data_IF_677016897010
#
_entry.id   IF_677016897010
#
_cell.length_a   1.000
_cell.length_b   1.000
_cell.length_c   1.000
_cell.angle_alpha   90.00
_cell.angle_beta   90.00
_cell.angle_gamma   90.00
#
_symmetry.space_group_name_H-M   'P 1'
#
loop_
_entity.id
_entity.type
_entity.pdbx_description
1 polymer ?
#
# COMPACT_ATOMS: atom_id res chain seq x y z
N UNK A 1 -17.51 14.97 -1.60
CA UNK A 1 -18.03 13.59 -1.15
C UNK A 1 -16.87 13.51 0.14
N UNK A 2 -15.68 13.20 0.30
CA UNK A 2 -15.15 13.14 1.32
C UNK A 2 -15.60 14.48 2.56
N UNK A 3 -15.30 15.52 2.22
CA UNK A 3 -15.76 16.55 2.99
C UNK A 3 -17.02 16.15 3.76
N UNK A 4 -18.07 16.06 3.21
CA UNK A 4 -19.44 15.43 3.84
C UNK A 4 -19.83 14.05 4.58
N UNK A 5 -18.61 13.65 5.23
CA UNK A 5 -19.19 12.31 5.21
C UNK A 5 -18.16 11.71 6.86
N UNK A 6 -18.57 11.40 8.03
CA UNK A 6 -18.19 11.45 9.24
C UNK A 6 -17.15 10.42 9.16
N UNK A 7 -16.30 10.55 10.30
CA UNK A 7 -15.11 9.30 10.49
C UNK A 7 -15.62 7.56 10.52
N UNK A 8 -16.56 7.91 10.86
CA UNK A 8 -17.81 6.28 10.77
C UNK A 8 -17.58 5.89 9.09
N UNK A 9 -18.63 7.19 8.53
CA UNK A 9 -19.16 7.01 6.93
C UNK A 9 -17.90 6.30 6.28
N UNK A 10 -16.37 6.89 6.34
CA UNK A 10 -15.16 7.03 5.67
C UNK A 10 -14.41 5.52 6.24
N UNK A 11 -14.79 5.20 7.62
CA UNK A 11 -13.92 3.82 8.13
C UNK A 11 -15.14 3.00 7.52
N UNK A 12 -16.33 2.96 7.38
CA UNK A 12 -17.20 1.78 6.39
C UNK A 12 -17.24 1.82 5.28
N UNK A 13 -17.18 2.91 4.40
CA UNK A 13 -16.63 3.01 3.09
C UNK A 13 -15.34 2.07 3.10
N UNK A 14 -14.58 2.40 3.91
CA UNK A 14 -12.76 1.65 3.89
C UNK A 14 -13.07 0.23 4.00
N UNK A 15 -13.72 -0.23 4.28
CA UNK A 15 -14.19 -1.77 5.07
C UNK A 15 -15.05 -2.23 3.97
N UNK A 16 -15.82 -1.84 2.99
CA UNK A 16 -16.29 -1.96 1.94
C UNK A 16 -15.21 -2.02 0.75
N UNK A 17 -14.25 -0.69 0.69
CA UNK A 17 -13.46 -1.08 -0.45
C UNK A 17 -12.65 -2.19 0.09
N UNK A 18 -12.43 -2.46 0.99
CA UNK A 18 -11.01 -3.84 1.15
C UNK A 18 -11.90 -4.68 1.14
N UNK A 19 -13.06 -5.13 1.47
CA UNK A 19 -14.20 -6.33 0.87
C UNK A 19 -13.99 -6.75 -0.38
N UNK A 20 -13.97 -5.51 -1.57
CA UNK A 20 -14.03 -5.36 -2.54
C UNK A 20 -12.91 -5.92 -3.08
N UNK A 21 -11.59 -5.53 -2.58
CA UNK A 21 -10.19 -5.90 -2.43
C UNK A 21 -9.42 -6.90 -2.32
N UNK A 22 -10.23 -8.13 -1.34
CA UNK A 22 -9.88 -9.48 -0.62
C UNK A 22 -10.21 -10.13 -1.89
N UNK A 23 -12.07 -9.66 -2.39
CA UNK A 23 -12.39 -10.78 -2.59
C UNK A 23 -11.81 -10.91 -4.28
N UNK A 24 -11.62 -9.78 -4.86
CA UNK A 24 -10.68 -9.88 -6.31
C UNK A 24 -9.23 -10.01 -6.00
N UNK A 25 -8.32 -10.29 -5.19
CA UNK A 25 -6.92 -10.92 -4.68
C UNK A 25 -7.32 -12.31 -4.49
N UNK A 26 -8.53 -12.84 -3.87
CA UNK A 26 -8.69 -14.08 -3.97
C UNK A 26 -8.71 -14.90 -4.86
N UNK A 27 -9.82 -13.87 -5.95
CA UNK A 27 -10.21 -14.81 -7.32
C UNK A 27 -8.75 -14.89 -7.93
N UNK A 28 -8.31 -13.76 -8.37
CA UNK A 28 -6.87 -13.75 -9.01
C UNK A 28 -6.08 -15.07 -8.88
N UNK A 29 -5.55 -15.31 -7.29
CA UNK A 29 -5.11 -16.05 -6.88
C UNK A 29 -5.70 -17.72 -7.04
N UNK A 30 -6.84 -17.81 -6.97
CA UNK A 30 -7.84 -19.06 -7.25
C UNK A 30 -7.34 -19.30 -9.08
N UNK A 31 -6.28 -20.07 -9.43
CA UNK A 31 -6.27 -20.70 -10.51
C UNK A 31 -6.51 -22.07 -11.04
N UNK A 32 -7.40 -22.33 -10.44
CA UNK A 32 -8.44 -23.76 -10.75
C UNK A 32 -10.02 -22.63 -11.30
N UNK A 33 -10.16 -22.27 -10.30
CA UNK A 33 -11.45 -21.31 -10.34
C UNK A 33 -11.66 -21.21 -11.82
N UNK A 34 -9.96 -19.78 -11.80
CA UNK A 34 -10.30 -19.20 -13.02
C UNK A 34 -10.22 -19.81 -14.40
N UNK A 35 -9.16 -21.49 -14.40
CA UNK A 35 -9.34 -22.45 -15.45
C UNK A 35 -10.88 -22.74 -15.46
N UNK A 36 -11.01 -23.44 -14.45
CA UNK A 36 -12.60 -23.83 -14.97
C UNK A 36 -13.23 -23.52 -15.38
N UNK A 37 -13.94 -21.34 -15.44
CA UNK A 37 -14.83 -20.31 -15.84
C UNK A 37 -14.20 -20.35 -17.42
N UNK A 38 -12.66 -20.41 -17.37
CA UNK A 38 -12.71 -20.11 -19.02
C UNK A 38 -12.79 -21.46 -19.67
N UNK A 39 -12.44 -22.61 -19.11
CA UNK A 39 -12.59 -23.81 -19.99
C UNK A 39 -14.07 -24.26 -20.04
N UNK A 40 -14.85 -23.52 -19.11
CA UNK A 40 -16.68 -23.41 -19.73
C UNK A 40 -16.94 -22.88 -20.25
N UNK A 41 -16.25 -22.00 -21.28
CA UNK A 41 -16.55 -21.25 -22.58
C UNK A 41 -16.98 -19.84 -22.29
N UNK A 42 -17.10 -19.69 -20.76
CA UNK A 42 -18.15 -17.99 -20.54
C UNK A 42 -17.64 -17.12 -20.92
N UNK A 43 -15.84 -17.11 -21.05
CA UNK A 43 -15.40 -15.89 -20.86
C UNK A 43 -14.67 -16.39 -22.40
N UNK A 44 -13.88 -15.37 -22.88
CA UNK A 44 -13.43 -15.29 -24.23
C UNK A 44 -11.78 -15.30 -24.03
N UNK A 45 -11.40 -15.13 -22.81
CA UNK A 45 -9.92 -15.03 -22.17
C UNK A 45 -9.71 -15.65 -20.96
N UNK A 46 -9.16 -16.07 -20.53
CA UNK A 46 -8.78 -16.22 -18.71
C UNK A 46 -9.22 -14.58 -18.02
N UNK A 47 -10.29 -15.12 -17.09
CA UNK A 47 -11.54 -14.09 -16.27
C UNK A 47 -10.03 -13.54 -15.28
N UNK A 48 -10.12 -12.63 -14.98
CA UNK A 48 -9.24 -11.63 -14.17
C UNK A 48 -9.84 -10.60 -12.85
N UNK A 49 -9.51 -10.08 -11.80
CA UNK A 49 -10.38 -9.15 -11.24
C UNK A 49 -9.33 -7.76 -11.17
N UNK A 50 -8.29 -7.79 -12.05
CA UNK A 50 -6.45 -7.05 -11.24
C UNK A 50 -7.73 -5.42 -11.53
N UNK A 51 -8.09 -4.85 -12.34
CA UNK A 51 -8.71 -3.57 -11.91
C UNK A 51 -9.11 -3.47 -10.92
N UNK A 52 -10.34 -4.28 -10.56
CA UNK A 52 -11.05 -4.09 -9.00
C UNK A 52 -10.07 -4.38 -8.27
N UNK A 53 -9.31 -5.13 -7.88
CA UNK A 53 -8.31 -5.83 -6.89
C UNK A 53 -7.49 -4.34 -6.73
N UNK A 54 -7.03 -3.51 -7.53
CA UNK A 54 -6.11 -2.33 -7.84
C UNK A 54 -7.12 -1.60 -7.15
N UNK A 55 -8.02 -0.77 -7.97
CA UNK A 55 -9.05 -0.11 -7.97
C UNK A 55 -9.71 0.53 -6.41
N UNK A 56 -9.88 -0.60 -6.00
CA UNK A 56 -10.32 -0.53 -4.69
C UNK A 56 -9.62 -0.68 -3.83
N UNK A 57 -8.65 -1.09 -3.56
CA UNK A 57 -7.50 -0.62 -2.65
C UNK A 57 -7.20 0.58 -3.03
N UNK A 58 -6.86 1.31 -3.83
CA UNK A 58 -6.16 2.20 -4.23
C UNK A 58 -6.93 3.37 -3.60
N UNK A 59 -8.64 3.50 -3.69
CA UNK A 59 -9.40 4.11 -3.13
C UNK A 59 -9.31 3.91 -1.61
N UNK A 60 -9.29 3.35 -1.31
CA UNK A 60 -9.56 2.70 0.44
C UNK A 60 -8.16 3.34 0.81
N UNK A 61 -7.04 3.36 0.42
CA UNK A 61 -5.67 3.96 0.97
C UNK A 61 -5.80 5.62 0.74
N UNK A 62 -6.20 6.02 -0.56
CA UNK A 62 -6.75 7.34 -0.64
C UNK A 62 -7.49 7.94 0.74
N UNK A 63 -8.41 7.18 0.79
CA UNK A 63 -9.40 7.85 2.04
C UNK A 63 -8.56 7.39 2.86
N UNK A 64 -7.83 6.49 3.66
CA UNK A 64 -6.96 6.33 4.82
C UNK A 64 -5.95 7.25 4.77
N UNK A 65 -5.20 7.36 3.61
CA UNK A 65 -3.90 8.34 4.33
C UNK A 65 -4.46 9.78 4.17
N UNK A 66 -5.87 9.94 3.56
CA UNK A 66 -6.77 11.53 3.67
C UNK A 66 -6.59 11.71 5.65
N UNK A 67 -7.59 10.55 5.66
CA UNK A 67 -7.82 10.78 7.29
C UNK A 67 -6.67 11.15 8.15
N UNK A 68 -5.55 10.47 7.71
CA UNK A 68 -4.19 10.34 9.20
C UNK A 68 -3.62 11.50 8.57
N UNK A 69 -4.12 12.52 8.02
CA UNK A 69 -3.46 13.83 7.97
C UNK A 69 -4.54 15.03 8.34
N UNK A 70 -5.97 14.39 8.23
CA UNK A 70 -7.26 15.59 8.45
C UNK A 70 -6.98 15.30 10.17
N UNK A 71 -6.74 16.72 10.55
CA UNK A 71 -6.38 17.88 11.99
C UNK A 71 -8.10 17.59 12.04
N UNK A 72 -9.19 17.76 11.29
CA UNK A 72 -10.57 17.33 11.79
C UNK A 72 -11.09 16.40 11.98
N UNK A 73 -9.89 14.88 12.34
CA UNK A 73 -10.69 13.49 12.45
C UNK A 73 -9.54 12.74 13.43
N UNK A 74 -8.88 13.66 14.27
CA UNK A 74 -8.01 13.36 15.20
C UNK A 74 -8.54 12.23 15.73
N UNK A 75 -9.95 12.32 16.52
CA UNK A 75 -10.80 11.13 17.34
C UNK A 75 -10.25 9.89 16.85
N UNK A 76 -10.55 10.18 15.22
CA UNK A 76 -10.27 8.42 14.37
C UNK A 76 -9.33 8.18 13.97
N UNK A 77 -7.78 8.79 14.49
CA UNK A 77 -6.19 8.78 13.93
C UNK A 77 -5.68 7.38 14.44
N UNK A 78 -5.56 7.23 15.87
CA UNK A 78 -5.58 5.61 15.94
C UNK A 78 -6.28 4.20 15.37
N UNK A 79 -7.24 4.16 14.86
CA UNK A 79 -8.14 3.08 14.32
C UNK A 79 -7.75 3.43 13.16
N UNK A 80 -7.71 4.68 12.21
CA UNK A 80 -6.90 5.31 10.77
C UNK A 80 -5.46 4.61 10.63
N UNK A 81 -4.91 4.87 11.66
CA UNK A 81 -3.54 4.17 11.51
C UNK A 81 -3.33 2.79 11.52
N UNK A 82 -3.82 2.18 12.45
CA UNK A 82 -4.00 0.45 12.35
C UNK A 82 -4.30 0.04 11.50
N UNK A 83 -5.61 0.87 10.88
CA UNK A 83 -5.84 0.03 9.69
C UNK A 83 -5.20 0.36 8.55
N UNK A 84 -4.29 1.62 8.25
CA UNK A 84 -3.62 1.84 7.11
C UNK A 84 -2.21 0.97 7.58
N UNK A 85 -1.73 0.80 8.29
CA UNK A 85 -0.54 -0.48 8.65
C UNK A 85 -1.06 -1.97 8.26
N UNK A 86 -2.32 -2.05 8.84
CA UNK A 86 -2.17 -3.61 8.34
C UNK A 86 -2.69 -3.99 6.71
N UNK A 87 -2.89 -3.04 6.24
CA UNK A 87 -3.89 -2.93 4.60
C UNK A 87 -2.02 -2.55 3.98
N UNK A 88 -1.48 -1.91 4.59
CA UNK A 88 -0.26 -1.71 3.75
C UNK A 88 0.83 -2.69 3.80
N UNK A 89 1.23 -3.82 4.72
CA UNK A 89 1.59 -4.76 5.08
C UNK A 89 1.48 -5.83 4.14
N UNK A 90 -0.29 -6.07 4.26
CA UNK A 90 -1.20 -6.85 3.47
C UNK A 90 -0.64 -6.54 1.84
N UNK A 91 -0.49 -5.40 1.45
CA UNK A 91 -0.88 -4.93 0.27
C UNK A 91 1.36 -5.31 -0.23
N UNK A 92 2.09 -4.92 0.49
CA UNK A 92 3.60 -4.93 0.12
C UNK A 92 3.93 -6.46 0.74
N UNK A 93 3.38 -7.25 1.35
CA UNK A 93 3.69 -8.92 1.55
C UNK A 93 2.97 -9.32 -0.05
N UNK A 94 2.18 -8.88 -0.40
CA UNK A 94 1.40 -9.63 -1.51
C UNK A 94 2.14 -9.01 -2.84
N UNK A 95 2.42 -7.66 -2.99
CA UNK A 95 2.99 -7.25 -4.46
C UNK A 95 5.00 -7.97 -4.29
N UNK A 96 5.27 -8.31 -2.82
CA UNK A 96 6.92 -9.13 -3.10
C UNK A 96 6.07 -10.67 -3.27
N UNK A 97 5.04 -11.50 -3.32
CA UNK A 97 4.47 -12.96 -3.36
C UNK A 97 4.23 -12.98 -4.80
N UNK A 98 3.72 -11.73 -5.73
CA UNK A 98 3.40 -11.67 -6.64
C UNK A 98 4.69 -12.24 -8.11
N UNK A 99 3.81 -13.51 -8.63
CA UNK A 99 4.79 -13.82 -9.27
C UNK A 99 5.10 -13.56 -10.97
N UNK A 100 4.13 -12.89 -11.20
CA UNK A 100 3.60 -12.07 -12.84
C UNK A 100 4.01 -10.95 -12.71
N UNK A 101 5.46 -10.91 -13.57
CA UNK A 101 5.91 -9.26 -13.69
C UNK A 101 4.50 -8.49 -14.23
N UNK A 102 3.95 -9.08 -15.48
CA UNK A 102 2.54 -8.33 -15.54
C UNK A 102 1.82 -7.80 -14.69
N UNK A 103 1.33 -8.86 -13.88
CA UNK A 103 0.55 -8.30 -12.65
C UNK A 103 1.10 -7.55 -12.01
N UNK A 104 2.06 -7.71 -11.10
CA UNK A 104 3.21 -6.88 -10.58
C UNK A 104 3.20 -5.32 -11.11
N UNK A 105 3.41 -4.85 -12.73
CA UNK A 105 3.18 -3.84 -13.55
C UNK A 105 2.29 -3.18 -12.97
N UNK A 106 1.05 -3.42 -12.47
CA UNK A 106 -0.34 -2.92 -12.51
C UNK A 106 0.37 -2.17 -10.72
N UNK A 107 0.55 -3.07 -10.29
CA UNK A 107 0.80 -2.46 -8.52
C UNK A 107 1.46 -1.11 -8.36
N UNK A 108 2.16 -0.73 -9.58
CA UNK A 108 3.41 0.54 -9.50
C UNK A 108 2.70 1.99 -9.20
N UNK A 109 1.62 1.88 -9.84
CA UNK A 109 0.66 3.29 -9.83
C UNK A 109 0.19 3.38 -8.01
N UNK A 110 -0.15 1.86 -7.50
CA UNK A 110 -0.50 1.70 -6.02
C UNK A 110 0.56 2.23 -4.93
N UNK A 111 1.59 1.81 -5.39
CA UNK A 111 2.66 1.96 -4.65
C UNK A 111 3.41 3.66 -4.85
N UNK A 112 3.27 3.65 -5.90
CA UNK A 112 3.73 5.37 -6.23
C UNK A 112 3.00 6.02 -5.55
N UNK A 113 1.61 5.78 -5.40
CA UNK A 113 0.32 6.24 -4.75
C UNK A 113 0.91 6.30 -2.77
N UNK A 114 0.87 5.13 -2.51
CA UNK A 114 1.35 5.15 -1.39
C UNK A 114 2.75 5.68 -0.67
N UNK A 115 3.78 5.33 -1.24
CA UNK A 115 5.40 6.20 -1.25
C UNK A 115 5.21 7.39 -1.15
N UNK A 116 4.68 8.40 -1.94
CA UNK A 116 4.39 9.64 -2.02
C UNK A 116 3.46 10.09 -0.94
N UNK A 117 3.04 9.24 -0.59
CA UNK A 117 2.08 10.14 0.94
C UNK A 117 3.48 9.40 2.06
N UNK A 118 3.78 8.55 2.24
CA UNK A 118 4.52 8.11 3.34
C UNK A 118 5.37 9.46 3.42
N UNK A 119 6.49 9.84 2.28
CA UNK A 119 7.51 10.24 2.02
C UNK A 119 6.43 11.95 2.64
N UNK A 120 5.71 12.50 2.17
CA UNK A 120 4.76 13.52 2.85
C UNK A 120 3.71 13.73 4.08
N UNK A 121 4.24 12.69 4.98
CA UNK A 121 3.77 12.56 6.52
C UNK A 121 5.17 13.07 7.72
N UNK A 122 4.16 14.27 8.32
CA UNK A 122 4.95 14.39 9.40
C UNK A 122 5.80 13.30 10.54
N UNK A 123 7.10 13.65 10.58
CA UNK A 123 8.16 12.37 10.80
C UNK A 123 7.71 11.59 12.54
N UNK A 124 6.73 12.34 13.05
CA UNK A 124 6.45 11.68 14.18
C UNK A 124 5.15 10.30 13.88
N UNK A 125 4.84 10.71 12.78
CA UNK A 125 3.84 9.81 12.36
C UNK A 125 4.49 8.77 11.41
N UNK A 126 5.62 9.10 10.63
CA UNK A 126 6.17 8.32 9.33
C UNK A 126 6.90 7.49 10.56
N UNK A 127 7.79 7.76 11.66
CA UNK A 127 8.61 6.47 12.09
C UNK A 127 7.86 5.49 12.73
N UNK A 128 6.21 5.36 13.04
CA UNK A 128 5.66 4.46 13.42
C UNK A 128 5.29 4.03 11.74
N UNK A 129 5.26 4.22 10.79
CA UNK A 129 5.16 3.71 9.10
C UNK A 129 6.55 2.68 8.89
N UNK A 130 7.69 3.23 9.11
CA UNK A 130 8.68 2.40 8.71
C UNK A 130 9.19 1.76 9.91
N UNK A 131 9.04 1.60 10.89
CA UNK A 131 8.86 0.82 11.84
C UNK A 131 7.91 -0.69 11.46
N UNK A 132 7.00 -0.30 10.82
CA UNK A 132 5.96 -1.97 10.79
C UNK A 132 6.61 -1.91 9.42
N UNK A 133 6.60 -1.59 8.40
CA UNK A 133 6.89 -1.89 6.99
C UNK A 133 8.43 -2.16 6.88
N UNK A 134 9.24 -1.17 7.77
CA UNK A 134 10.87 -1.91 7.28
C UNK A 134 11.53 -2.71 6.56
N UNK A 135 10.99 -4.47 6.94
CA UNK A 135 11.53 -5.22 6.62
C UNK A 135 10.87 -5.59 5.09
N UNK A 136 9.74 -5.15 5.03
CA UNK A 136 9.22 -5.47 3.85
C UNK A 136 9.81 -3.92 2.58
N UNK A 137 10.46 -3.22 3.32
CA UNK A 137 11.03 -1.85 2.36
C UNK A 137 12.07 -2.56 2.06
N UNK A 138 13.01 -3.21 2.99
CA UNK A 138 14.31 -3.73 2.64
C UNK A 138 14.11 -5.29 1.33
N UNK A 139 13.16 -6.25 1.69
CA UNK A 139 12.86 -6.94 0.76
C UNK A 139 12.46 -6.68 -0.66
N UNK A 140 12.15 -5.49 -0.83
CA UNK A 140 11.69 -5.26 -2.13
C UNK A 140 12.99 -4.19 -2.59
N UNK A 141 14.22 -4.43 -2.39
CA UNK A 141 15.45 -3.78 -2.86
C UNK A 141 15.86 -5.34 -3.69
N UNK A 142 15.35 -6.62 -3.43
CA UNK A 142 15.66 -7.30 -4.09
C UNK A 142 15.11 -7.76 -5.79
N UNK A 143 14.06 -6.64 -5.71
CA UNK A 143 12.81 -6.98 -6.93
C UNK A 143 13.61 -5.94 -7.79
N UNK A 144 13.14 -6.14 -8.97
CA UNK A 144 13.96 -5.93 -10.34
C UNK A 144 12.24 -4.37 -10.54
N UNK A 145 12.60 -3.45 -9.64
CA UNK A 145 11.56 -2.34 -9.52
C UNK A 145 11.83 -1.38 -10.59
N UNK A 146 10.50 -1.02 -11.14
CA UNK A 146 10.58 0.13 -12.31
C UNK A 146 11.40 1.62 -11.48
N UNK A 147 12.05 2.27 -12.49
CA UNK A 147 12.79 3.32 -12.34
C UNK A 147 12.14 4.39 -10.61
N UNK A 148 10.79 4.78 -11.30
CA UNK A 148 10.26 5.36 -10.40
C UNK A 148 9.66 5.51 -8.78
N UNK A 149 9.61 3.81 -8.57
CA UNK A 149 9.37 3.02 -7.62
C UNK A 149 10.37 3.29 -6.96
N UNK A 150 11.88 2.68 -7.25
CA UNK A 150 13.24 2.98 -6.94
C UNK A 150 13.37 4.09 -6.46
N UNK A 151 12.95 5.24 -7.27
CA UNK A 151 13.41 6.42 -6.77
C UNK A 151 12.47 7.12 -5.50
N UNK A 152 11.68 6.60 -5.36
CA UNK A 152 10.77 7.07 -4.14
C UNK A 152 10.95 5.80 -2.73
N UNK A 153 11.81 5.06 -3.22
CA UNK A 153 12.44 3.97 -2.03
C UNK A 153 13.69 4.55 -1.76
N UNK A 154 14.50 4.53 -2.76
CA UNK A 154 15.77 5.51 -1.72
C UNK A 154 15.82 6.84 -0.94
N UNK A 155 14.44 7.44 -1.53
CA UNK A 155 14.59 8.95 -0.93
C UNK A 155 13.51 8.32 0.30
N UNK A 156 13.21 6.90 0.41
CA UNK A 156 12.24 6.95 1.85
C UNK A 156 13.51 6.31 2.49
N UNK A 157 14.36 5.74 2.34
CA UNK A 157 15.20 4.91 3.08
C UNK A 157 16.47 6.33 3.52
N UNK A 158 16.63 7.27 2.61
CA UNK A 158 17.09 8.61 3.00
C UNK A 158 16.87 9.33 3.94
N UNK A 159 15.13 8.65 4.03
CA UNK A 159 14.93 10.21 5.77
C UNK A 159 14.76 8.67 6.51
N UNK A 160 14.58 7.47 6.66
CA UNK A 160 14.93 6.68 7.85
C UNK A 160 16.31 6.99 8.75
N UNK A 161 17.33 7.16 7.66
CA UNK A 161 18.61 7.60 8.91
C UNK A 161 18.00 8.85 9.71
N UNK A 162 18.33 9.61 9.41
CA UNK A 162 17.83 11.00 10.18
C UNK A 162 16.88 10.94 11.45
N UNK A 163 16.11 10.09 11.11
CA UNK A 163 14.56 10.08 11.38
C UNK A 163 14.65 9.09 12.84
N UNK A 164 15.57 8.12 12.56
CA UNK A 164 16.06 7.04 13.94
C UNK A 164 17.58 7.76 14.35
N UNK A 165 17.71 8.52 13.90
CA UNK A 165 19.19 9.19 14.66
C UNK A 165 20.17 7.80 14.17
N UNK A 166 20.62 7.39 12.80
CA UNK A 166 21.69 6.63 12.36
C UNK A 166 22.61 7.80 11.38
N UNK A 167 23.37 8.45 12.80
CA UNK A 167 24.13 9.40 11.84
C UNK A 167 25.57 8.58 11.36
N UNK A 168 26.45 8.85 10.60
CA UNK A 168 27.31 8.66 10.23
C UNK A 168 28.41 8.97 11.88
N UNK A 169 29.36 8.59 12.08
CA UNK A 169 29.47 8.66 13.59
C UNK A 169 30.47 10.47 13.21
N UNK A 170 30.32 10.99 14.63
CA UNK A 170 30.74 12.15 14.43
C UNK A 170 32.11 12.59 14.27
N UNK A 171 32.42 13.83 13.13
CA UNK A 171 33.64 13.53 12.46
C UNK A 171 34.69 13.97 14.01
N UNK A 172 35.90 13.26 14.02
CA UNK A 172 36.76 13.22 14.81
C UNK A 172 37.28 14.56 14.33
N UNK A 173 37.37 15.85 14.84
CA UNK A 173 38.25 16.33 14.47
C UNK A 173 39.57 16.36 15.22
N UNK A 174 40.35 15.56 14.76
CA UNK A 174 42.10 15.42 15.14
C UNK A 174 42.54 16.44 14.85
#
# INVERSE_FOLDING_TARGET
MYSCLSSHHLMTLVECLLHAHNLAKKFNMNHNQRNLLWKAGIYGKKPDLIAQETASLACAMRILLKMACDEGRRDAWPTVQHTLIEVSNDALSYFLAIPSETHRSVWTSLLLLFFTRLLKMPDEKLVVHINAHYPLLCNMIALELKPELRSLLTKLFMRVGPLFAIHGAPNLQT
#
